data_IF_307201593172
#
_entry.id   IF_307201593172
#
_cell.length_a   1.000
_cell.length_b   1.000
_cell.length_c   1.000
_cell.angle_alpha   90.00
_cell.angle_beta   90.00
_cell.angle_gamma   90.00
#
_symmetry.space_group_name_H-M   'P 1'
#
loop_
_entity.id
_entity.type
_entity.pdbx_description
1 polymer ?
#
# COMPACT_ATOMS: atom_id res chain seq x y z
N UNK A 1 28.32 32.05 -37.24
CA UNK A 1 27.36 31.49 -37.58
C UNK A 1 27.30 29.95 -36.53
N UNK A 2 28.58 29.45 -36.71
CA UNK A 2 28.29 28.01 -35.88
C UNK A 2 27.82 27.79 -34.24
N UNK A 3 28.90 29.32 -33.67
CA UNK A 3 28.73 29.47 -32.33
C UNK A 3 27.52 30.18 -31.92
N UNK A 4 26.64 30.61 -32.41
CA UNK A 4 25.36 31.14 -32.12
C UNK A 4 23.97 29.51 -32.53
N UNK A 5 24.43 29.26 -33.29
CA UNK A 5 23.74 27.76 -33.46
C UNK A 5 23.99 26.78 -32.22
N UNK A 6 25.47 26.64 -31.86
CA UNK A 6 25.26 25.81 -30.58
C UNK A 6 24.56 26.43 -29.16
N UNK A 7 24.77 28.10 -29.35
CA UNK A 7 24.44 28.28 -28.32
C UNK A 7 22.30 28.21 -28.53
N UNK A 8 21.95 28.87 -29.18
CA UNK A 8 20.88 28.18 -29.74
C UNK A 8 20.19 26.30 -29.05
N UNK A 9 20.97 25.61 -29.94
CA UNK A 9 20.60 24.23 -29.41
C UNK A 9 20.85 24.28 -27.72
N UNK A 10 21.76 24.67 -27.04
CA UNK A 10 21.98 25.09 -25.99
C UNK A 10 20.73 25.47 -24.73
N UNK A 11 20.50 27.10 -25.49
CA UNK A 11 19.33 26.97 -25.19
C UNK A 11 17.77 26.22 -24.95
N UNK A 12 17.75 25.61 -26.36
CA UNK A 12 16.43 25.03 -26.79
C UNK A 12 16.37 23.48 -25.76
N UNK A 13 17.59 23.26 -25.59
CA UNK A 13 17.89 21.84 -24.63
C UNK A 13 17.60 21.83 -23.29
N UNK A 14 18.21 23.54 -22.59
CA UNK A 14 17.73 24.09 -21.42
C UNK A 14 16.24 24.62 -20.87
N UNK A 15 15.68 24.71 -22.56
CA UNK A 15 14.26 25.23 -22.37
C UNK A 15 13.56 23.66 -22.14
N UNK A 16 13.76 22.72 -22.71
CA UNK A 16 12.96 21.43 -23.18
C UNK A 16 13.19 21.07 -21.38
N UNK A 17 14.49 21.04 -20.56
CA UNK A 17 14.23 20.65 -19.77
C UNK A 17 13.53 21.58 -18.67
N UNK A 18 13.38 22.34 -18.68
CA UNK A 18 12.20 23.67 -17.77
C UNK A 18 11.07 23.59 -17.93
N UNK A 19 10.68 22.62 -19.27
CA UNK A 19 9.64 22.53 -19.65
C UNK A 19 8.51 21.31 -19.09
N UNK A 20 9.39 20.69 -18.41
CA UNK A 20 9.19 19.01 -17.88
C UNK A 20 9.41 19.21 -16.20
N UNK A 21 9.21 20.62 -15.42
CA UNK A 21 8.96 20.36 -14.03
C UNK A 21 7.54 19.95 -13.49
N UNK A 22 6.96 19.06 -14.17
CA UNK A 22 5.97 19.16 -13.51
C UNK A 22 6.22 18.35 -11.73
N UNK A 23 6.38 19.19 -11.17
CA UNK A 23 6.05 18.95 -9.60
C UNK A 23 6.06 17.95 -9.17
N UNK A 24 6.83 16.84 -8.60
CA UNK A 24 6.02 15.13 -8.33
C UNK A 24 5.19 15.82 -7.04
N UNK A 25 5.02 16.22 -6.07
CA UNK A 25 4.08 16.73 -4.81
C UNK A 25 3.12 17.75 -5.53
N UNK A 26 3.20 18.40 -6.44
CA UNK A 26 1.70 19.19 -6.79
C UNK A 26 0.70 17.57 -7.81
N UNK A 27 1.46 16.73 -8.50
CA UNK A 27 0.81 16.02 -8.81
C UNK A 27 0.55 14.95 -8.30
N UNK A 28 1.29 14.50 -7.11
CA UNK A 28 0.84 13.44 -6.05
C UNK A 28 -0.61 14.17 -5.49
N UNK A 29 -0.30 15.20 -4.59
CA UNK A 29 -1.41 16.19 -4.41
C UNK A 29 -2.58 16.43 -5.20
N UNK A 30 -2.53 16.55 -6.08
CA UNK A 30 -3.66 16.56 -7.55
C UNK A 30 -4.47 14.89 -7.51
N UNK A 31 -3.38 13.96 -7.50
CA UNK A 31 -4.00 12.84 -7.63
C UNK A 31 -4.47 12.11 -6.28
N UNK A 32 -4.23 12.67 -5.03
CA UNK A 32 -4.98 12.61 -3.74
C UNK A 32 -6.08 12.95 -3.53
N UNK A 33 -6.49 14.45 -4.32
CA UNK A 33 -7.92 15.26 -4.38
C UNK A 33 -8.87 14.32 -5.25
N UNK A 34 -8.05 13.58 -6.40
CA UNK A 34 -8.86 12.70 -7.14
C UNK A 34 -9.65 11.36 -6.35
N UNK A 35 -9.07 11.17 -5.22
CA UNK A 35 -9.49 9.89 -4.58
C UNK A 35 -10.72 10.21 -3.89
N UNK A 36 -10.96 11.71 -3.54
CA UNK A 36 -11.99 12.31 -2.38
C UNK A 36 -13.51 12.28 -3.43
N UNK A 37 -13.38 12.36 -4.99
CA UNK A 37 -14.06 12.62 -6.01
C UNK A 37 -14.86 12.07 -5.78
N UNK A 38 -14.92 10.84 -5.66
CA UNK A 38 -15.75 9.36 -6.38
C UNK A 38 -15.04 8.31 -5.15
N UNK A 39 -16.27 7.15 -5.53
CA UNK A 39 -15.29 5.41 -5.32
C UNK A 39 -14.87 4.78 -6.16
N UNK A 40 -13.79 4.27 -5.28
CA UNK A 40 -12.86 3.43 -5.98
C UNK A 40 -12.25 2.53 -5.43
N UNK A 41 -11.74 1.23 -6.68
CA UNK A 41 -11.23 0.05 -5.88
C UNK A 41 -9.55 0.14 -6.11
N UNK A 42 -8.92 -0.43 -4.68
CA UNK A 42 -7.33 -0.31 -4.72
C UNK A 42 -7.18 -1.86 -4.62
N UNK A 43 -6.57 -2.71 -5.31
CA UNK A 43 -5.94 -4.12 -4.81
C UNK A 43 -5.05 -3.95 -4.25
N UNK A 44 -4.72 -3.81 -3.64
CA UNK A 44 -3.28 -4.03 -2.46
C UNK A 44 -2.45 -5.77 -2.71
N UNK A 45 -1.19 -6.05 -3.12
CA UNK A 45 -0.37 -6.77 -2.76
C UNK A 45 0.92 -6.77 -2.51
N UNK A 46 0.95 -7.99 -1.32
CA UNK A 46 2.41 -7.96 -0.65
C UNK A 46 3.29 -9.38 -1.12
N UNK A 47 4.08 -9.05 -1.33
CA UNK A 47 4.89 -10.54 -1.75
C UNK A 47 6.34 -10.53 -1.01
N UNK A 48 6.27 -11.34 -0.76
CA UNK A 48 7.87 -12.42 -0.06
C UNK A 48 8.42 -13.28 -0.46
N UNK A 49 9.99 -13.08 -1.36
CA UNK A 49 10.90 -13.89 -1.81
C UNK A 49 12.26 -14.05 -0.92
N UNK A 50 12.68 -15.28 -0.64
CA UNK A 50 13.37 -15.78 -0.24
C UNK A 50 14.57 -16.55 -0.72
N UNK A 51 15.99 -16.05 -0.88
CA UNK A 51 16.87 -17.01 -1.56
C UNK A 51 17.29 -18.50 -0.93
N UNK A 52 16.64 -18.63 0.43
CA UNK A 52 16.57 -19.87 0.89
C UNK A 52 14.91 -20.31 1.14
N UNK A 53 14.74 -21.84 0.48
CA UNK A 53 14.22 -22.64 -0.01
C UNK A 53 12.96 -22.82 1.32
N UNK A 54 13.44 -23.06 2.48
CA UNK A 54 12.10 -23.37 3.34
C UNK A 54 11.90 -22.32 3.91
N UNK A 55 12.58 -21.26 4.06
CA UNK A 55 12.11 -19.98 4.61
C UNK A 55 11.13 -19.08 3.21
N UNK A 56 11.40 -19.30 2.10
CA UNK A 56 10.75 -19.11 1.36
C UNK A 56 9.35 -19.71 1.07
N UNK A 57 9.16 -20.99 1.73
CA UNK A 57 8.10 -22.03 1.17
C UNK A 57 7.14 -21.16 2.69
N UNK A 58 7.74 -20.77 3.68
CA UNK A 58 6.92 -20.31 4.46
C UNK A 58 6.38 -18.75 4.37
N UNK A 59 7.13 -17.61 3.93
CA UNK A 59 6.74 -16.48 3.78
C UNK A 59 6.08 -16.46 2.48
N UNK A 60 5.92 -17.17 1.49
CA UNK A 60 4.91 -17.46 0.46
C UNK A 60 3.80 -17.51 1.15
N UNK A 61 3.67 -18.07 1.74
CA UNK A 61 1.73 -18.66 2.65
C UNK A 61 1.53 -17.13 3.20
N UNK A 62 2.52 -16.17 3.41
CA UNK A 62 2.05 -14.66 4.13
C UNK A 62 2.12 -13.92 3.26
N UNK A 63 2.42 -14.51 1.38
CA UNK A 63 1.63 -13.55 0.67
C UNK A 63 0.05 -12.80 0.47
N UNK A 64 0.07 -12.06 0.07
CA UNK A 64 -1.37 -11.57 0.16
C UNK A 64 -1.75 -10.58 -1.04
N UNK A 65 -3.33 -10.81 -1.41
CA UNK A 65 -4.02 -9.77 -1.92
C UNK A 65 -5.11 -9.46 -1.27
N UNK A 66 -5.35 -8.11 -1.18
CA UNK A 66 -6.50 -7.83 -0.40
C UNK A 66 -7.52 -6.72 -1.37
N UNK A 67 -8.66 -6.82 -1.71
CA UNK A 67 -9.17 -5.93 -2.61
C UNK A 67 -9.90 -5.19 -1.35
N UNK A 68 -10.05 -3.64 -2.05
CA UNK A 68 -10.72 -2.90 -1.19
C UNK A 68 -11.58 -2.22 -2.03
N UNK A 69 -12.83 -1.61 -1.65
CA UNK A 69 -13.72 -0.80 -2.32
C UNK A 69 -13.55 0.77 -1.74
N UNK A 70 -13.63 1.82 -1.77
CA UNK A 70 -13.23 3.11 -1.29
C UNK A 70 -14.30 4.24 -1.72
N UNK A 71 -15.62 4.38 -0.22
CA UNK A 71 -16.05 5.45 -1.19
C UNK A 71 -16.31 6.65 0.21
N UNK A 72 -15.26 7.44 0.09
CA UNK A 72 -15.43 8.34 1.39
C UNK A 72 -14.54 7.73 2.78
N UNK A 73 -15.27 7.93 3.33
CA UNK A 73 -15.23 7.04 4.76
C UNK A 73 -15.75 5.84 4.86
N UNK A 74 -16.43 5.58 3.84
CA UNK A 74 -16.70 4.02 3.67
C UNK A 74 -15.85 2.91 3.44
N UNK A 75 -15.22 2.18 3.40
CA UNK A 75 -15.13 1.01 2.97
C UNK A 75 -15.43 -0.07 3.23
N UNK A 76 -14.89 -1.65 2.15
CA UNK A 76 -15.17 -2.68 2.02
C UNK A 76 -13.96 -3.48 1.53
N UNK A 77 -13.92 -4.37 2.28
CA UNK A 77 -12.67 -4.89 2.49
C UNK A 77 -12.71 -6.67 2.20
N UNK A 78 -12.19 -7.11 1.75
CA UNK A 78 -12.09 -8.47 1.26
C UNK A 78 -10.24 -8.90 1.66
N UNK A 79 -10.73 -9.95 2.59
CA UNK A 79 -8.78 -10.86 2.65
C UNK A 79 -9.71 -12.17 2.65
N UNK A 80 -8.28 -13.01 2.40
CA UNK A 80 -8.13 -14.17 2.21
C UNK A 80 -7.08 -15.15 2.34
N UNK A 81 -6.85 -15.76 3.07
CA UNK A 81 -5.33 -16.52 3.54
C UNK A 81 -5.79 -18.06 4.06
N UNK A 82 -5.18 -18.71 3.09
CA UNK A 82 -4.70 -20.12 3.34
C UNK A 82 -3.45 -20.18 4.02
N UNK A 83 -3.88 -21.43 5.55
CA UNK A 83 -2.50 -21.50 6.27
C UNK A 83 -3.05 -23.18 7.07
N UNK A 84 -2.29 -23.72 6.45
CA UNK A 84 -2.33 -25.06 6.91
C UNK A 84 -2.79 -26.30 6.44
N UNK A 85 -3.42 -25.86 5.05
CA UNK A 85 -4.53 -26.39 4.27
C UNK A 85 -6.06 -26.40 4.99
N UNK A 86 -6.27 -24.37 5.22
CA UNK A 86 -7.28 -24.20 6.15
C UNK A 86 -7.35 -22.60 5.31
N UNK A 87 -8.56 -22.40 4.65
CA UNK A 87 -8.77 -20.92 3.76
C UNK A 87 -9.62 -20.25 5.15
N UNK A 88 -9.28 -19.10 5.45
CA UNK A 88 -9.42 -17.96 6.07
C UNK A 88 -9.94 -17.00 5.11
N UNK A 89 -11.38 -16.67 5.60
CA UNK A 89 -12.17 -15.15 4.38
C UNK A 89 -12.31 -14.27 5.65
N UNK A 90 -12.05 -13.09 5.57
CA UNK A 90 -12.65 -12.35 6.33
C UNK A 90 -13.30 -10.98 4.94
N UNK A 91 -14.29 -10.69 5.60
CA UNK A 91 -14.96 -9.05 4.87
C UNK A 91 -15.03 -8.07 5.87
N UNK A 92 -14.96 -7.05 6.10
CA UNK A 92 -14.84 -6.19 6.65
C UNK A 92 -15.54 -4.91 5.85
N UNK A 93 -16.49 -4.71 6.67
CA UNK A 93 -17.54 -3.39 5.91
C UNK A 93 -17.18 -2.07 7.14
N UNK A 94 -16.98 -1.10 6.70
CA UNK A 94 -17.23 0.30 7.20
C UNK A 94 -18.18 1.11 6.46
N UNK A 95 -19.02 1.54 7.05
CA UNK A 95 -20.65 2.44 7.03
C UNK A 95 -20.95 3.21 7.83
N UNK A 96 -20.62 4.46 7.66
CA UNK A 96 -21.16 5.32 8.55
C UNK A 96 -20.87 5.17 9.96
N UNK A 97 -19.60 5.24 10.07
CA UNK A 97 -18.67 5.00 11.05
C UNK A 97 -19.39 3.39 11.94
N UNK A 98 -19.92 2.56 11.64
CA UNK A 98 -19.99 1.28 11.69
C UNK A 98 -19.09 0.07 11.44
N UNK A 99 -18.83 -0.62 11.90
CA UNK A 99 -17.45 -1.69 11.53
C UNK A 99 -18.78 -2.69 11.39
N UNK A 100 -18.46 -3.65 10.10
CA UNK A 100 -19.17 -4.93 10.46
C UNK A 100 -17.92 -5.69 10.09
N UNK A 101 -17.64 -6.84 10.89
CA UNK A 101 -16.57 -7.94 10.52
C UNK A 101 -17.55 -9.67 10.55
N UNK A 102 -17.14 -9.85 9.24
CA UNK A 102 -17.52 -11.11 8.77
C UNK A 102 -16.50 -12.31 8.67
N UNK A 103 -15.92 -13.20 9.76
CA UNK A 103 -15.10 -14.04 9.49
C UNK A 103 -15.72 -15.33 8.97
N UNK A 104 -15.07 -16.09 8.26
CA UNK A 104 -14.96 -17.56 8.06
C UNK A 104 -14.01 -18.14 8.22
N UNK A 105 -14.17 -19.22 8.98
CA UNK A 105 -12.63 -19.83 9.35
C UNK A 105 -13.58 -21.37 9.76
N UNK A 106 -12.45 -22.26 9.16
CA UNK A 106 -12.72 -24.13 9.75
C UNK A 106 -14.28 -24.28 9.46
N UNK A 107 -15.05 -23.73 9.02
CA UNK A 107 -16.70 -24.42 8.43
C UNK A 107 -17.64 -22.90 9.68
N UNK A 108 -17.08 -22.60 10.57
CA UNK A 108 -17.85 -21.38 11.28
C UNK A 108 -18.13 -19.78 10.12
N UNK A 109 -18.89 -19.11 10.64
CA UNK A 109 -18.90 -17.91 10.64
C UNK A 109 -19.46 -17.23 11.86
N UNK A 110 -18.22 -16.34 11.88
CA UNK A 110 -18.37 -15.08 13.05
C UNK A 110 -18.87 -13.65 12.38
N UNK A 111 -20.26 -13.49 12.96
CA UNK A 111 -20.74 -11.69 12.45
C UNK A 111 -20.46 -11.06 13.85
N UNK A 112 -19.75 -9.83 13.90
CA UNK A 112 -19.76 -9.05 14.62
C UNK A 112 -19.41 -7.19 14.34
N UNK A 113 -20.66 -6.45 14.48
CA UNK A 113 -19.98 -5.18 14.31
C UNK A 113 -19.87 -4.29 15.57
N UNK A 114 -19.31 -3.46 15.40
CA UNK A 114 -18.76 -2.20 16.49
C UNK A 114 -18.64 -0.51 15.52
N UNK A 115 -19.57 0.07 16.78
CA UNK A 115 -20.10 1.60 16.49
C UNK A 115 -18.38 2.32 16.46
N UNK A 116 -17.45 3.01 15.54
CA UNK A 116 -16.14 3.67 16.01
C UNK A 116 -16.63 5.36 16.23
N UNK A 117 -16.10 5.67 17.34
CA UNK A 117 -15.32 7.26 17.33
C UNK A 117 -14.60 7.44 16.12
N UNK A 118 -13.84 9.11 16.37
CA UNK A 118 -13.27 9.31 15.69
C UNK A 118 -11.66 9.00 15.10
N UNK A 119 -11.45 8.61 16.70
CA UNK A 119 -9.94 7.77 17.12
C UNK A 119 -9.91 6.44 16.48
N UNK A 120 -10.90 5.27 17.08
CA UNK A 120 -10.96 4.45 16.67
C UNK A 120 -10.95 4.22 14.63
N UNK A 121 -11.51 5.22 14.58
CA UNK A 121 -11.97 4.55 12.85
C UNK A 121 -10.18 5.09 12.03
N UNK A 122 -9.77 6.18 12.71
CA UNK A 122 -7.82 6.49 12.54
C UNK A 122 -7.36 5.65 13.07
N UNK A 123 -7.34 4.74 14.04
CA UNK A 123 -6.68 3.78 14.55
C UNK A 123 -6.71 2.51 13.18
N UNK A 124 -8.23 2.24 12.92
CA UNK A 124 -8.54 1.47 11.68
C UNK A 124 -7.82 1.39 10.52
N UNK A 125 -7.56 2.43 10.23
CA UNK A 125 -6.92 3.18 9.11
C UNK A 125 -5.45 3.06 9.30
N UNK A 126 -4.95 3.79 10.19
CA UNK A 126 -3.70 3.24 10.46
C UNK A 126 -3.18 1.68 10.33
N UNK A 127 -3.72 0.83 10.90
CA UNK A 127 -3.63 -0.34 11.16
C UNK A 127 -4.02 -1.02 9.49
N UNK A 128 -4.79 -0.40 8.90
CA UNK A 128 -5.66 -1.21 8.06
C UNK A 128 -4.94 -0.76 6.64
N UNK A 129 -4.44 0.35 6.60
CA UNK A 129 -3.83 1.19 5.66
C UNK A 129 -2.32 0.81 5.44
N UNK A 130 -1.73 -0.09 5.02
CA UNK A 130 -0.58 0.49 4.23
C UNK A 130 0.55 1.28 4.96
N UNK A 131 0.82 1.30 6.09
CA UNK A 131 2.32 1.27 6.56
C UNK A 131 3.44 0.80 5.78
N UNK A 132 2.93 0.12 5.05
CA UNK A 132 3.86 -0.51 3.96
C UNK A 132 4.04 0.69 2.66
N UNK A 133 3.17 1.77 2.24
CA UNK A 133 3.69 2.99 1.31
C UNK A 133 4.43 3.57 1.93
N UNK A 134 5.30 3.93 1.17
CA UNK A 134 6.47 5.24 1.80
C UNK A 134 5.41 6.72 1.51
N UNK A 135 5.44 7.23 2.44
CA UNK A 135 5.29 8.94 1.89
C UNK A 135 5.97 9.58 1.23
N UNK A 136 5.45 10.47 0.29
CA UNK A 136 6.67 11.45 -0.68
C UNK A 136 7.50 11.90 0.32
N UNK A 137 7.11 12.86 1.67
CA UNK A 137 7.94 12.98 2.20
C UNK A 137 9.55 12.20 2.95
N UNK A 138 9.18 10.38 2.43
CA UNK A 138 9.91 9.76 2.74
C UNK A 138 11.10 9.53 2.11
N UNK A 139 10.91 10.44 0.52
CA UNK A 139 11.80 10.33 -0.08
C UNK A 139 13.04 11.82 -0.22
N UNK A 140 14.16 11.41 -0.25
CA UNK A 140 15.29 12.50 -0.60
C UNK A 140 15.16 13.20 -2.23
N UNK A 141 14.58 12.26 -3.03
CA UNK A 141 14.45 12.87 -4.30
C UNK A 141 13.32 12.35 -5.47
N UNK A 142 12.34 13.02 -5.96
CA UNK A 142 11.35 12.48 -6.82
C UNK A 142 11.62 12.97 -8.01
N UNK A 143 11.71 11.99 -8.91
CA UNK A 143 11.72 12.41 -10.22
C UNK A 143 10.66 11.78 -10.94
N UNK A 144 10.16 12.67 -12.24
CA UNK A 144 8.78 12.28 -12.81
C UNK A 144 9.19 12.24 -14.30
N UNK A 145 8.95 11.16 -14.66
CA UNK A 145 9.05 10.93 -16.11
C UNK A 145 8.10 10.46 -16.98
N UNK A 146 7.30 11.15 -18.46
CA UNK A 146 6.78 11.07 -18.89
C UNK A 146 6.91 9.86 -20.12
N UNK A 147 5.79 9.07 -20.08
CA UNK A 147 5.63 7.81 -21.44
C UNK A 147 4.50 7.53 -21.41
N UNK A 148 4.08 7.70 -22.81
CA UNK A 148 2.78 6.76 -23.67
C UNK A 148 1.46 7.59 -23.02
N UNK A 149 1.64 8.80 -22.26
CA UNK A 149 0.52 9.82 -21.72
C UNK A 149 0.59 9.40 -20.04
N UNK A 150 0.99 8.85 -19.67
CA UNK A 150 1.12 8.18 -18.24
C UNK A 150 2.67 8.96 -17.81
N UNK A 151 2.22 9.40 -16.20
CA UNK A 151 3.44 9.89 -15.72
C UNK A 151 4.03 8.76 -14.31
N UNK A 152 5.07 8.96 -14.19
CA UNK A 152 5.81 7.69 -13.49
C UNK A 152 6.70 8.61 -12.61
N UNK A 153 5.99 8.64 -11.92
CA UNK A 153 6.85 9.07 -10.14
C UNK A 153 7.81 8.18 -9.40
N UNK A 154 9.44 8.38 -9.70
CA UNK A 154 10.31 7.38 -9.08
C UNK A 154 10.88 7.85 -7.80
N UNK A 155 11.09 7.28 -6.34
CA UNK A 155 11.93 8.14 -5.28
C UNK A 155 13.23 7.49 -5.62
N UNK A 156 14.40 8.41 -5.81
CA UNK A 156 15.77 7.89 -6.31
C UNK A 156 16.79 7.45 -4.87
N UNK A 157 16.22 8.35 -4.01
CA UNK A 157 16.64 7.99 -2.69
C UNK A 157 15.56 7.91 -1.25
N UNK A 158 15.91 7.02 -0.31
CA UNK A 158 14.54 7.01 0.68
C UNK A 158 15.85 7.70 1.84
N UNK A 159 14.77 8.92 2.56
CA UNK A 159 15.35 9.31 3.26
C UNK A 159 15.73 8.51 4.67
N UNK A 160 16.69 8.65 5.65
CA UNK A 160 16.92 8.29 6.83
C UNK A 160 15.73 7.97 7.65
N UNK A 161 14.27 8.87 7.14
CA UNK A 161 13.02 8.97 8.04
C UNK A 161 12.07 7.99 7.17
N UNK A 162 12.10 7.40 6.24
CA UNK A 162 11.74 6.56 5.43
C UNK A 162 12.45 5.28 5.95
N UNK A 163 13.68 5.05 6.11
CA UNK A 163 14.36 3.89 6.17
C UNK A 163 13.95 3.99 7.67
N UNK A 164 13.48 4.54 8.51
CA UNK A 164 13.59 3.81 9.93
C UNK A 164 11.65 3.64 10.00
N UNK A 165 10.93 4.07 8.92
CA UNK A 165 10.14 3.52 8.96
C UNK A 165 9.89 2.23 8.48
N UNK A 166 10.28 2.22 7.25
CA UNK A 166 10.58 0.44 6.95
C UNK A 166 10.97 -0.30 7.81
N UNK A 167 12.15 -0.12 8.71
CA UNK A 167 12.90 -1.09 9.32
C UNK A 167 11.87 -1.25 10.91
N UNK A 168 10.81 -0.24 11.28
CA UNK A 168 10.07 -0.32 11.83
C UNK A 168 8.78 -1.44 11.54
N UNK A 169 8.32 -1.36 10.41
CA UNK A 169 7.71 -2.69 10.06
C UNK A 169 8.22 -3.69 9.74
N UNK A 170 9.21 -3.93 9.66
CA UNK A 170 10.29 -5.30 9.47
C UNK A 170 10.45 -5.64 11.18
N UNK A 171 10.87 -4.86 12.02
CA UNK A 171 11.24 -5.00 13.38
C UNK A 171 9.55 -5.82 13.84
N UNK A 172 8.55 -5.36 13.82
CA UNK A 172 6.84 -6.22 14.08
C UNK A 172 6.90 -7.42 13.31
N UNK A 173 7.16 -7.44 11.69
CA UNK A 173 7.08 -8.55 11.63
C UNK A 173 8.81 -9.58 12.07
N UNK A 174 9.73 -9.11 12.89
CA UNK A 174 10.45 -9.98 13.09
C UNK A 174 10.57 -10.47 14.45
N UNK A 175 10.04 -9.85 15.17
CA UNK A 175 10.09 -9.96 16.72
C UNK A 175 9.33 -10.99 16.53
N UNK A 176 8.72 -11.50 16.17
CA UNK A 176 8.19 -13.06 16.08
C UNK A 176 9.53 -14.69 16.10
N UNK A 177 10.15 -14.06 14.99
CA UNK A 177 11.43 -14.73 14.55
C UNK A 177 12.69 -14.30 15.53
N UNK A 178 12.87 -13.90 16.65
CA UNK A 178 13.80 -13.37 17.62
C UNK A 178 15.11 -12.54 16.62
N UNK A 179 14.85 -11.75 15.69
CA UNK A 179 15.79 -11.67 14.64
C UNK A 179 15.90 -10.31 14.56
N UNK A 180 16.76 -9.55 13.75
CA UNK A 180 17.41 -7.94 13.71
C UNK A 180 16.65 -7.89 12.11
N UNK A 181 16.08 -7.23 11.67
CA UNK A 181 16.34 -6.70 10.07
C UNK A 181 16.23 -5.41 9.80
N UNK A 182 17.21 -5.31 8.77
CA UNK A 182 17.39 -3.96 8.03
C UNK A 182 17.07 -3.85 6.71
N UNK A 183 16.69 -2.91 6.62
CA UNK A 183 15.83 -2.87 4.98
C UNK A 183 17.34 -2.11 4.37
N UNK A 184 17.41 -2.55 2.81
CA UNK A 184 18.06 -1.80 1.92
C UNK A 184 17.46 -2.47 0.64
N UNK A 185 18.44 -1.65 -0.42
CA UNK A 185 17.85 -1.76 -1.87
C UNK A 185 16.26 -1.50 -1.96
N UNK A 186 16.02 -0.13 -1.73
CA UNK A 186 14.57 -0.15 -1.56
C UNK A 186 14.12 1.45 -2.96
N UNK A 187 13.29 0.33 -3.49
CA UNK A 187 12.65 1.24 -4.80
C UNK A 187 11.20 1.57 -4.64
N UNK A 188 10.89 3.13 -4.97
CA UNK A 188 9.48 3.09 -4.70
C UNK A 188 9.00 4.34 -6.04
N UNK A 189 7.95 3.82 -6.92
CA UNK A 189 6.92 4.18 -7.78
C UNK A 189 5.81 4.29 -7.11
N UNK A 190 5.39 5.80 -8.31
CA UNK A 190 4.12 5.61 -8.38
C UNK A 190 3.58 5.89 -9.99
N UNK A 191 2.36 5.37 -10.54
CA UNK A 191 2.05 5.27 -11.93
C UNK A 191 1.00 6.64 -12.06
N UNK A 192 0.59 7.60 -12.56
CA UNK A 192 -0.53 8.40 -12.82
C UNK A 192 -0.97 8.25 -14.40
N UNK A 193 -2.27 8.51 -14.39
CA UNK A 193 -3.00 8.58 -15.99
C UNK A 193 -3.96 9.38 -15.73
N UNK A 194 -4.12 10.36 -16.23
CA UNK A 194 -5.10 11.54 -16.39
C UNK A 194 -5.11 11.84 -14.90
N UNK A 195 -4.22 12.03 -14.53
CA UNK A 195 -3.86 12.64 -12.99
C UNK A 195 -4.52 12.00 -11.84
N UNK A 196 -4.84 10.63 -12.29
CA UNK A 196 -4.95 9.77 -10.70
C UNK A 196 -4.31 8.85 -11.11
N UNK A 197 -4.43 8.25 -9.44
CA UNK A 197 -2.91 6.74 -9.50
C UNK A 197 -3.87 6.04 -10.37
N UNK A 198 -2.76 4.99 -11.01
CA UNK A 198 -2.92 3.91 -11.46
C UNK A 198 -2.45 2.63 -10.61
N UNK A 199 -1.13 2.83 -10.32
CA UNK A 199 -0.46 2.10 -9.32
C UNK A 199 0.25 3.01 -8.51
N UNK A 200 0.70 2.29 -7.15
CA UNK A 200 2.02 2.17 -6.58
C UNK A 200 2.68 0.99 -6.43
N UNK A 201 3.86 1.05 -6.43
CA UNK A 201 4.94 -0.24 -6.08
C UNK A 201 5.76 0.07 -5.01
N UNK A 202 6.18 -0.80 -3.76
CA UNK A 202 7.40 -0.66 -3.33
C UNK A 202 8.06 -1.84 -3.36
N UNK A 203 9.48 -1.98 -3.30
CA UNK A 203 10.34 -3.02 -3.21
C UNK A 203 11.74 -2.71 -2.41
N UNK A 204 11.50 -3.88 -1.03
CA UNK A 204 13.03 -3.65 -0.62
C UNK A 204 13.60 -4.81 -0.48
N UNK A 205 15.22 -4.78 -0.33
CA UNK A 205 15.71 -6.34 0.24
C UNK A 205 15.79 -5.82 1.86
N UNK A 206 15.65 -6.70 2.55
CA UNK A 206 16.05 -6.72 4.16
C UNK A 206 16.72 -7.97 4.38
N UNK A 207 17.72 -8.08 4.71
CA UNK A 207 18.66 -8.95 5.66
C UNK A 207 17.83 -9.03 7.06
N UNK A 208 17.67 -10.69 7.40
CA UNK A 208 17.79 -10.60 9.15
C UNK A 208 18.22 -12.00 9.22
N UNK A 209 18.63 -12.39 10.19
CA UNK A 209 19.78 -13.15 11.23
C UNK A 209 18.72 -14.27 11.71
N UNK A 210 18.81 -15.36 11.30
CA UNK A 210 18.09 -16.42 12.58
C UNK A 210 19.07 -17.47 12.79
N UNK A 211 18.78 -18.13 14.04
CA UNK A 211 19.89 -19.29 14.00
C UNK A 211 21.66 -18.73 13.87
N UNK A 212 22.00 -18.05 13.76
CA UNK A 212 23.18 -17.76 13.30
C UNK A 212 23.33 -18.08 12.06
N UNK A 213 22.16 -17.62 11.05
CA UNK A 213 22.26 -17.94 10.06
C UNK A 213 21.68 -16.36 9.09
N UNK A 214 22.25 -15.87 7.90
CA UNK A 214 21.79 -14.50 7.25
C UNK A 214 20.67 -14.81 5.89
N UNK A 215 19.67 -14.22 6.33
CA UNK A 215 18.90 -14.75 4.90
C UNK A 215 18.95 -13.29 4.27
N UNK A 216 18.40 -13.02 2.87
CA UNK A 216 17.88 -11.64 2.21
C UNK A 216 16.36 -12.67 1.73
N UNK A 217 15.51 -11.37 2.08
CA UNK A 217 14.51 -11.19 1.85
C UNK A 217 13.94 -10.40 0.91
N UNK A 218 13.19 -10.49 0.00
CA UNK A 218 13.01 -8.95 -0.85
C UNK A 218 11.28 -9.00 -0.66
N UNK A 219 10.70 -7.86 -0.59
CA UNK A 219 9.13 -7.56 -0.04
C UNK A 219 8.97 -7.15 -1.32
N UNK A 220 7.47 -7.17 -2.17
CA UNK A 220 7.36 -6.33 -2.80
C UNK A 220 6.03 -6.07 -2.42
N UNK A 221 5.69 -4.69 -2.37
CA UNK A 221 3.72 -3.98 -1.84
C UNK A 221 3.63 -3.17 -3.42
N UNK A 222 2.53 -3.81 -3.71
CA UNK A 222 1.81 -3.10 -4.63
C UNK A 222 0.66 -2.27 -4.20
N UNK A 223 -0.10 -1.74 -5.23
CA UNK A 223 -1.58 -0.90 -4.89
C UNK A 223 -2.01 -0.54 -6.15
N UNK A 224 -2.85 -1.26 -7.03
CA UNK A 224 -4.14 -1.08 -8.47
C UNK A 224 -4.68 -0.58 -8.29
N UNK A 225 -4.61 1.13 -8.97
CA UNK A 225 -6.14 1.43 -8.51
C UNK A 225 -6.85 2.14 -9.79
N UNK A 226 -8.51 1.31 -9.40
CA UNK A 226 -9.55 1.58 -10.52
C UNK A 226 -10.39 2.42 -10.30
N UNK A 227 -11.24 3.20 -10.92
CA UNK A 227 -12.43 4.15 -10.78
C UNK A 227 -13.29 4.10 -11.69
N UNK A 228 -13.37 2.95 -12.54
CA UNK A 228 -14.51 2.29 -12.72
C UNK A 228 -15.26 1.28 -12.61
N UNK A 229 -16.48 1.33 -12.57
CA UNK A 229 -17.26 0.37 -11.47
C UNK A 229 -17.21 0.15 -10.56
N UNK A 230 -16.44 1.69 -9.39
CA UNK A 230 -16.96 1.29 -8.15
C UNK A 230 -17.79 1.68 -7.59
N UNK A 231 -18.72 0.43 -6.80
CA UNK A 231 -19.86 1.00 -6.76
C UNK A 231 -19.75 1.48 -5.20
N UNK A 232 -21.05 2.15 -4.98
CA UNK A 232 -20.97 2.68 -3.44
C UNK A 232 -21.40 1.67 -2.29
N UNK A 233 -20.45 1.57 -1.11
CA UNK A 233 -20.02 0.63 -0.03
C UNK A 233 -21.28 0.89 0.88
N UNK A 234 -22.11 -0.10 0.92
CA UNK A 234 -23.10 0.08 1.61
C UNK A 234 -23.09 -1.24 2.51
N UNK A 235 -23.84 -0.84 3.57
CA UNK A 235 -23.91 -2.17 5.12
C UNK A 235 -24.59 -3.32 4.88
N UNK A 236 -23.64 -4.24 4.72
CA UNK A 236 -24.13 -5.86 4.43
C UNK A 236 -25.89 -5.81 4.76
N UNK A 237 -26.09 -6.90 3.84
CA UNK A 237 -27.77 -6.71 3.90
C UNK A 237 -28.50 -7.52 4.57
N UNK A 238 -27.77 -8.06 5.70
CA UNK A 238 -27.56 -9.05 6.61
C UNK A 238 -27.41 -8.42 7.89
N UNK A 239 -27.41 -7.22 8.01
CA UNK A 239 -26.12 -6.27 9.62
C UNK A 239 -27.50 -6.50 10.29
N UNK A 240 -28.64 -6.91 10.10
CA UNK A 240 -29.11 -7.17 12.22
C UNK A 240 -28.63 -8.78 12.29
N UNK A 241 -27.81 -9.78 11.72
CA UNK A 241 -27.60 -10.73 11.95
C UNK A 241 -25.93 -10.68 12.44
N UNK A 242 -25.65 -9.09 12.84
CA UNK A 242 -24.35 -9.07 13.25
C UNK A 242 -24.37 -8.84 14.95
N UNK A 243 -23.46 -9.49 16.20
CA UNK A 243 -23.43 -9.58 16.82
C UNK A 243 -22.87 -7.93 17.57
N UNK A 244 -23.18 -7.27 18.30
CA UNK A 244 -22.62 -5.97 19.12
C UNK A 244 -20.98 -6.18 19.53
N UNK A 245 -20.31 -5.83 19.47
CA UNK A 245 -18.23 -5.52 19.76
C UNK A 245 -18.07 -4.80 20.58
N UNK A 246 -17.02 -4.45 20.81
CA UNK A 246 -16.42 -3.57 21.18
C UNK A 246 -15.49 -3.44 20.00
N UNK A 247 -15.08 -2.34 19.70
CA UNK A 247 -13.44 -1.79 18.42
C UNK A 247 -12.23 -2.40 18.69
N UNK A 248 -11.92 -2.79 19.89
CA UNK A 248 -11.04 -3.37 20.43
C UNK A 248 -11.28 -5.13 20.20
N UNK A 249 -12.16 -5.52 20.61
CA UNK A 249 -12.42 -7.35 20.72
C UNK A 249 -12.66 -7.84 19.33
N UNK A 250 -12.16 -6.64 17.99
CA UNK A 250 -12.41 -7.01 16.53
C UNK A 250 -10.88 -7.14 16.13
N UNK A 251 -10.05 -6.41 16.79
CA UNK A 251 -8.77 -6.09 16.04
C UNK A 251 -7.56 -7.45 16.64
N UNK A 252 -8.26 -7.97 17.96
CA UNK A 252 -7.55 -9.45 18.62
C UNK A 252 -6.73 -8.64 20.28
#
# INVERSE_FOLDING_TARGET
MKKILALVMILTLMCSMLVSCDNAEKLIEKADAALEEAPYTVTMKTEFECDNKEINEILSAMNMEIPMTIDGKNIAMDMSMDAMGYTTTAHITVVDMVMYYNIKMMGQTIKMKATLNEEEYKEFLEESSTQMMLDPEDCEELTVEKKNGKKYITCANVSEKGLKALNKILEDITETFDGKATASEVSYGITLNDGKYESMDLSCVYSFTMAGETFNVTMKCGADFSYDDAEKVTAPADAAEYEEAKFSDLLG
#
